data_IF_989920834416
#
_entry.id   IF_989920834416
#
_cell.length_a   1.000
_cell.length_b   1.000
_cell.length_c   1.000
_cell.angle_alpha   90.00
_cell.angle_beta   90.00
_cell.angle_gamma   90.00
#
_symmetry.space_group_name_H-M   'P 1'
#
loop_
_entity.id
_entity.type
_entity.pdbx_description
1 polymer ?
#
# COMPACT_ATOMS: atom_id res chain seq x y z
N UNK A 1 -8.25 -4.84 4.27
CA UNK A 1 -8.55 -3.59 5.10
C UNK A 1 -6.78 -3.23 6.31
N UNK A 2 -7.05 -1.67 5.86
CA UNK A 2 -6.11 -1.11 7.01
C UNK A 2 -6.90 -0.54 7.84
N UNK A 3 -6.52 -0.19 8.85
CA UNK A 3 -6.97 0.04 10.13
C UNK A 3 -6.36 1.05 11.06
N UNK A 4 -6.50 2.24 10.17
CA UNK A 4 -5.51 3.57 10.95
C UNK A 4 -5.55 4.30 12.65
N UNK A 5 -6.84 3.44 13.23
CA UNK A 5 -7.38 4.05 14.57
C UNK A 5 -6.56 3.28 15.12
N UNK A 6 -5.67 2.41 15.13
CA UNK A 6 -4.72 1.74 16.12
C UNK A 6 -3.47 2.03 16.09
N UNK A 7 -2.97 2.88 15.40
CA UNK A 7 -1.68 3.35 14.77
C UNK A 7 -1.13 4.57 15.64
N UNK A 8 0.03 4.17 16.73
CA UNK A 8 0.35 5.05 17.98
C UNK A 8 1.16 6.10 17.18
N UNK A 9 1.48 7.14 18.02
CA UNK A 9 2.38 8.12 17.13
C UNK A 9 3.38 7.92 16.68
N UNK A 10 4.48 7.22 17.50
CA UNK A 10 5.52 6.50 16.89
C UNK A 10 5.34 5.80 15.55
N UNK A 11 4.40 5.61 14.97
CA UNK A 11 3.68 4.28 14.13
C UNK A 11 3.70 4.72 12.79
N UNK A 12 3.92 6.29 13.00
CA UNK A 12 3.47 7.19 11.85
C UNK A 12 4.42 8.34 11.68
N UNK A 13 5.00 8.89 10.32
CA UNK A 13 5.63 10.07 10.40
C UNK A 13 4.90 10.81 9.18
N UNK A 14 4.56 11.95 9.52
CA UNK A 14 4.74 12.90 7.64
C UNK A 14 5.97 13.09 7.01
N UNK A 15 6.09 12.65 5.49
CA UNK A 15 7.30 12.40 5.25
C UNK A 15 7.99 13.94 5.13
N UNK A 16 7.73 15.28 5.25
CA UNK A 16 8.31 16.25 5.64
C UNK A 16 7.28 17.07 6.45
N UNK A 17 7.80 16.61 7.53
CA UNK A 17 7.14 17.42 9.10
C UNK A 17 6.69 19.16 8.78
N UNK A 18 7.91 19.66 8.63
CA UNK A 18 7.66 20.82 8.27
C UNK A 18 7.47 21.75 6.70
N UNK A 19 7.32 20.57 5.69
CA UNK A 19 6.73 20.90 4.36
C UNK A 19 5.12 21.36 4.13
N UNK A 20 5.14 22.18 2.94
CA UNK A 20 3.82 22.67 2.98
C UNK A 20 2.99 21.86 1.78
N UNK A 21 2.24 20.66 2.36
CA UNK A 21 2.07 19.85 1.17
C UNK A 21 0.18 20.66 0.45
N UNK A 22 0.07 19.77 -0.72
CA UNK A 22 -0.53 20.22 -2.25
C UNK A 22 -0.78 18.99 -3.22
N UNK A 23 -1.70 18.65 -3.42
CA UNK A 23 -2.28 17.47 -4.19
C UNK A 23 -2.16 18.15 -5.98
N UNK A 24 -1.65 17.30 -6.32
CA UNK A 24 -1.24 17.51 -8.18
C UNK A 24 -1.49 15.85 -9.09
N UNK A 25 -1.52 15.89 -9.77
CA UNK A 25 -1.56 14.43 -10.87
C UNK A 25 -3.18 14.22 -10.63
N UNK A 26 -3.80 15.14 -10.50
CA UNK A 26 -5.68 14.57 -10.57
C UNK A 26 -5.61 13.81 -8.86
N UNK A 27 -4.78 14.08 -8.22
CA UNK A 27 -4.93 13.95 -6.49
C UNK A 27 -4.81 12.81 -6.47
N UNK A 28 -3.34 12.05 -7.02
CA UNK A 28 -2.70 10.83 -7.24
C UNK A 28 -1.14 11.39 -6.70
N UNK A 29 -0.64 12.58 -6.50
CA UNK A 29 0.46 12.65 -5.91
C UNK A 29 0.78 14.02 -4.94
N UNK A 30 0.79 13.81 -3.99
CA UNK A 30 1.02 15.28 -2.90
C UNK A 30 2.69 15.53 -2.80
N UNK A 31 2.08 16.64 -3.54
CA UNK A 31 4.09 17.77 -3.33
C UNK A 31 4.11 18.60 -2.25
N UNK A 32 5.18 18.04 -1.64
CA UNK A 32 5.18 18.66 -0.09
C UNK A 32 6.25 19.85 -0.32
N UNK A 33 5.96 20.78 -0.35
CA UNK A 33 7.04 21.93 -0.58
C UNK A 33 8.38 22.51 0.52
N UNK A 34 9.44 22.59 0.53
CA UNK A 34 10.05 22.59 1.59
C UNK A 34 11.17 23.40 1.41
N UNK A 35 12.36 23.45 2.35
CA UNK A 35 13.66 23.94 2.32
C UNK A 35 14.94 22.85 2.13
N UNK A 36 15.67 23.59 1.20
CA UNK A 36 16.78 22.68 0.59
C UNK A 36 17.69 22.17 1.88
N UNK A 37 18.11 20.46 1.65
CA UNK A 37 18.45 19.83 2.70
C UNK A 37 17.97 19.35 3.88
N UNK A 38 16.43 19.21 4.33
CA UNK A 38 15.46 19.02 4.65
C UNK A 38 15.21 17.10 4.43
N UNK A 39 15.69 16.53 5.59
CA UNK A 39 14.93 15.05 5.40
C UNK A 39 13.88 14.45 5.29
N UNK A 40 13.49 13.46 4.30
CA UNK A 40 12.58 13.01 3.93
C UNK A 40 12.57 11.46 4.67
N UNK A 41 11.12 11.19 5.55
CA UNK A 41 11.01 10.81 6.90
C UNK A 41 10.16 9.15 6.11
N UNK A 42 10.67 8.09 6.57
CA UNK A 42 9.41 6.89 6.24
C UNK A 42 8.23 7.41 6.77
N UNK A 43 6.96 7.17 6.09
CA UNK A 43 5.41 7.30 6.31
C UNK A 43 5.20 6.67 8.49
N UNK A 44 5.60 4.64 7.31
CA UNK A 44 5.11 3.77 8.08
C UNK A 44 6.17 3.10 8.44
N UNK A 45 6.64 2.01 9.43
CA UNK A 45 7.35 1.19 8.92
C UNK A 45 7.89 -0.03 7.90
N UNK A 46 8.82 -0.20 7.67
CA UNK A 46 8.67 -0.84 5.99
C UNK A 46 10.29 -1.27 5.91
N UNK A 47 9.67 -1.75 4.30
CA UNK A 47 10.99 -2.47 3.62
C UNK A 47 11.26 -1.63 2.50
N UNK A 48 12.62 -0.97 2.02
CA UNK A 48 13.17 -0.82 0.82
C UNK A 48 12.98 -1.45 -0.33
N UNK A 49 11.97 -1.09 -1.05
CA UNK A 49 11.57 -2.27 -2.58
C UNK A 49 12.50 -1.80 -3.60
N UNK A 50 12.27 -0.03 -3.62
CA UNK A 50 13.12 0.55 -4.57
C UNK A 50 13.79 1.57 -4.09
N UNK A 51 15.23 2.14 -4.47
CA UNK A 51 16.26 2.68 -4.53
C UNK A 51 16.84 3.27 -5.91
N UNK A 52 16.51 3.88 -6.19
CA UNK A 52 17.32 4.34 -7.72
C UNK A 52 17.18 5.56 -7.87
N UNK A 53 17.91 6.00 -9.03
CA UNK A 53 17.76 7.43 -10.00
C UNK A 53 16.69 7.11 -11.38
N UNK A 54 15.90 7.97 -11.55
CA UNK A 54 14.88 8.16 -12.61
C UNK A 54 14.90 9.21 -13.96
N UNK A 55 15.02 9.23 -14.46
CA UNK A 55 14.88 10.64 -15.59
C UNK A 55 13.54 11.22 -15.36
N UNK A 56 12.49 10.69 -14.92
CA UNK A 56 11.30 11.38 -14.71
C UNK A 56 10.82 12.14 -13.23
N UNK A 57 11.11 11.07 -12.51
CA UNK A 57 11.23 11.17 -11.08
C UNK A 57 12.34 11.90 -9.78
N UNK A 58 13.70 11.78 -10.86
CA UNK A 58 14.55 11.76 -9.82
C UNK A 58 15.61 10.83 -9.08
N UNK A 59 16.24 10.97 -8.02
CA UNK A 59 16.11 10.04 -6.97
C UNK A 59 14.53 9.04 -6.38
N UNK A 60 14.58 8.61 -6.44
CA UNK A 60 13.24 7.70 -5.97
C UNK A 60 13.30 6.45 -4.54
N UNK A 61 12.65 6.72 -3.66
CA UNK A 61 12.79 5.41 -2.50
C UNK A 61 11.36 4.80 -2.80
N UNK A 62 11.18 3.60 -2.70
CA UNK A 62 10.07 3.12 -2.72
C UNK A 62 9.88 2.32 -0.99
N UNK A 63 8.77 2.16 -0.73
CA UNK A 63 8.74 1.50 0.79
C UNK A 63 7.98 0.81 1.33
N UNK A 64 7.61 -0.70 0.66
CA UNK A 64 6.43 -1.56 1.30
C UNK A 64 6.40 -1.72 2.61
N UNK A 65 5.25 -1.54 3.05
CA UNK A 65 4.84 -1.71 4.37
C UNK A 65 3.85 -2.93 4.76
N UNK A 66 4.08 -3.54 6.36
CA UNK A 66 3.52 -4.33 6.52
C UNK A 66 1.65 -4.68 6.50
N UNK A 67 0.92 -3.46 6.31
CA UNK A 67 -0.17 -3.01 5.97
C UNK A 67 -0.49 -3.23 4.56
N UNK A 68 0.07 -3.72 3.61
CA UNK A 68 -0.17 -3.73 1.96
C UNK A 68 0.31 -2.84 1.61
N UNK A 69 0.35 -1.41 1.66
CA UNK A 69 0.52 -0.19 1.22
C UNK A 69 1.82 -0.10 0.97
N UNK A 70 2.08 0.85 -0.27
CA UNK A 70 3.60 1.32 -0.50
C UNK A 70 3.84 2.88 -0.59
N UNK A 71 4.96 3.34 0.15
CA UNK A 71 4.69 4.42 0.09
C UNK A 71 6.09 5.02 -1.27
N UNK A 72 5.87 6.22 -1.92
CA UNK A 72 6.59 6.43 -3.22
C UNK A 72 7.30 7.77 -2.59
N UNK A 73 9.02 7.96 -2.21
CA UNK A 73 9.50 9.27 -1.89
C UNK A 73 10.35 9.86 -3.43
N UNK A 74 9.79 10.94 -4.05
CA UNK A 74 10.54 11.14 -5.12
C UNK A 74 11.26 12.15 -5.22
N UNK A 75 12.07 12.84 -6.40
CA UNK A 75 13.00 14.53 -6.39
C UNK A 75 13.58 14.26 -5.21
N UNK A 76 14.20 13.40 -5.15
CA UNK A 76 15.26 13.31 -3.65
C UNK A 76 16.54 13.76 -4.47
N UNK A 77 17.00 14.43 -3.45
CA UNK A 77 18.83 15.08 -3.72
C UNK A 77 19.59 13.90 -3.87
N UNK A 78 19.41 12.71 -2.68
CA UNK A 78 20.08 11.59 -2.14
C UNK A 78 19.25 10.52 -1.73
N UNK A 79 19.76 9.43 -2.08
CA UNK A 79 18.82 8.28 -1.32
C UNK A 79 19.46 8.29 -0.20
N UNK A 80 19.02 7.46 1.09
CA UNK A 80 20.31 7.41 2.60
C UNK A 80 20.26 5.52 2.00
N UNK A 81 18.91 4.74 1.76
CA UNK A 81 18.05 3.79 2.07
C UNK A 81 18.69 2.92 0.66
N UNK A 82 19.06 1.48 0.80
CA UNK A 82 19.69 0.86 0.18
C UNK A 82 18.03 -0.55 -0.18
N UNK A 83 17.89 -0.99 -1.43
CA UNK A 83 16.87 -1.95 -1.38
C UNK A 83 16.89 -2.92 -0.58
N UNK A 84 16.24 -3.26 0.25
CA UNK A 84 16.20 -4.30 1.35
C UNK A 84 16.46 -4.39 2.49
N UNK A 85 16.88 -3.06 3.12
CA UNK A 85 16.81 -2.34 4.17
C UNK A 85 15.28 -2.21 5.05
N UNK A 86 15.51 -2.39 6.36
CA UNK A 86 14.27 -1.92 6.72
C UNK A 86 14.23 -0.45 7.76
N UNK A 87 13.53 -0.01 7.50
CA UNK A 87 13.32 1.42 8.13
C UNK A 87 12.08 1.21 9.25
N UNK A 88 12.00 2.15 10.43
CA UNK A 88 11.29 2.66 10.98
C UNK A 88 10.75 4.01 10.41
N UNK A 89 8.69 4.10 10.98
CA UNK A 89 8.70 5.14 11.01
C UNK A 89 8.79 6.41 11.74
N UNK A 90 8.94 7.61 10.28
CA UNK A 90 9.73 8.89 11.13
C UNK A 90 11.77 8.49 10.59
N UNK A 91 12.11 7.56 10.64
CA UNK A 91 13.43 7.28 10.04
C UNK A 91 14.07 8.64 9.05
N UNK A 92 14.82 9.00 8.93
CA UNK A 92 15.20 9.76 7.55
C UNK A 92 15.89 8.50 6.87
N UNK A 93 15.23 8.58 5.15
CA UNK A 93 15.50 7.86 4.25
C UNK A 93 15.75 8.71 2.76
N UNK A 94 16.31 9.91 3.20
CA UNK A 94 16.59 10.55 1.59
C UNK A 94 16.67 11.86 2.11
N UNK A 95 17.77 12.58 1.48
CA UNK A 95 17.82 14.22 1.48
C UNK A 95 16.31 14.97 0.23
N UNK A 96 15.41 16.01 0.47
CA UNK A 96 14.85 16.27 -0.61
C UNK A 96 16.01 17.15 -1.64
N UNK A 97 15.49 16.83 -2.93
CA UNK A 97 15.84 17.40 -3.99
C UNK A 97 15.25 18.97 -4.11
N UNK A 98 16.31 19.47 -5.39
CA UNK A 98 15.78 20.81 -5.84
C UNK A 98 15.67 20.44 -7.52
N UNK A 99 14.68 20.79 -7.76
CA UNK A 99 13.91 20.95 -9.64
C UNK A 99 13.38 22.26 -9.74
N UNK A 100 14.15 22.92 -10.91
CA UNK A 100 13.53 24.16 -11.27
C UNK A 100 13.89 25.03 -10.56
N UNK A 101 14.12 25.05 -9.43
CA UNK A 101 14.46 26.35 -8.75
C UNK A 101 13.63 25.93 -7.18
N UNK A 102 12.57 24.83 -7.92
CA UNK A 102 11.66 24.32 -6.57
C UNK A 102 12.27 23.23 -5.30
N UNK A 103 12.47 23.14 -4.09
CA UNK A 103 12.37 22.44 -3.24
C UNK A 103 11.51 21.80 -2.86
N UNK A 104 10.83 20.21 -3.55
CA UNK A 104 9.57 19.32 -3.37
C UNK A 104 10.31 18.07 -2.91
N UNK A 105 9.54 17.29 -2.55
CA UNK A 105 9.50 15.86 -2.71
C UNK A 105 7.77 15.72 -3.15
N UNK A 106 8.05 15.16 -4.18
CA UNK A 106 6.40 14.17 -4.89
C UNK A 106 6.17 12.49 -4.10
N UNK A 107 5.33 12.71 -3.27
CA UNK A 107 5.03 11.90 -2.54
C UNK A 107 3.52 10.87 -2.97
N UNK A 108 3.89 9.92 -2.98
CA UNK A 108 2.25 9.08 -3.64
C UNK A 108 2.44 7.74 -2.84
N UNK A 109 1.04 7.45 -2.35
CA UNK A 109 0.53 6.07 -1.89
C UNK A 109 0.18 5.29 -3.00
N UNK A 110 0.42 3.78 -2.61
CA UNK A 110 -0.09 2.64 -3.63
C UNK A 110 -0.47 1.85 -3.01
N UNK A 111 -1.32 0.72 -3.65
CA UNK A 111 -1.98 -0.26 -3.52
C UNK A 111 -1.95 -1.59 -4.34
N UNK A 112 -1.34 -2.22 -4.47
CA UNK A 112 -1.18 -3.31 -5.53
C UNK A 112 -1.08 -2.94 -6.96
N UNK A 113 0.35 -1.58 -6.65
CA UNK A 113 0.23 -0.89 -7.72
C UNK A 113 -0.02 0.39 -8.43
N UNK A 114 -1.08 0.21 -7.95
CA UNK A 114 -2.05 1.23 -8.49
C UNK A 114 -2.08 2.66 -6.96
N UNK A 115 -1.62 4.08 -7.71
CA UNK A 115 -1.55 5.57 -6.82
C UNK A 115 -3.02 6.11 -6.23
N UNK A 116 -3.38 6.01 -5.36
CA UNK A 116 -4.55 6.07 -4.32
C UNK A 116 -4.28 7.94 -4.38
N UNK A 117 -5.74 8.28 -4.10
CA UNK A 117 -5.45 9.67 -3.46
C UNK A 117 -5.16 9.40 -1.79
N UNK A 118 -3.54 10.42 -1.19
CA UNK A 118 -3.11 10.57 -0.26
C UNK A 118 -4.65 11.18 0.99
N UNK A 119 -5.10 11.84 0.54
CA UNK A 119 -6.22 12.46 1.48
C UNK A 119 -6.83 11.34 1.87
N UNK A 120 -7.16 10.53 1.15
CA UNK A 120 -7.80 9.33 2.03
C UNK A 120 -6.84 9.03 2.83
N UNK A 121 -5.83 9.10 3.08
CA UNK A 121 -5.24 8.50 4.54
C UNK A 121 -4.77 9.39 5.55
N UNK A 122 -4.36 10.83 5.02
CA UNK A 122 -3.41 11.86 5.69
C UNK A 122 -4.58 12.72 5.61
N UNK A 123 -4.72 13.48 6.31
CA UNK A 123 -4.96 15.06 6.31
C UNK A 123 -4.85 16.07 6.30
N UNK A 124 -4.48 16.65 4.92
CA UNK A 124 -3.42 17.37 4.35
C UNK A 124 -2.69 18.98 5.51
N UNK A 125 -3.21 19.28 5.72
CA UNK A 125 -3.23 21.13 6.74
C UNK A 125 -2.77 20.51 7.89
N UNK A 126 -3.45 19.70 9.02
CA UNK A 126 -2.53 18.60 9.97
C UNK A 126 -1.48 18.13 9.89
N UNK A 127 -1.28 17.69 8.72
CA UNK A 127 -0.13 15.97 8.82
C UNK A 127 -0.73 14.88 9.28
N UNK A 128 -1.50 15.09 9.69
CA UNK A 128 -1.98 14.03 10.57
C UNK A 128 -2.83 13.04 9.89
N UNK A 129 -2.47 11.44 10.37
CA UNK A 129 -2.79 10.51 9.98
C UNK A 129 -4.74 10.89 10.00
N UNK A 130 -5.32 10.29 9.56
CA UNK A 130 -6.48 10.12 9.47
C UNK A 130 -7.13 9.09 10.27
N UNK A 131 -7.74 8.69 11.49
CA UNK A 131 -7.98 7.73 12.50
C UNK A 131 -8.97 6.90 11.92
N UNK A 132 -9.39 6.25 10.78
CA UNK A 132 -10.05 5.26 10.16
C UNK A 132 -10.10 3.76 9.90
N UNK A 133 -10.86 3.29 9.75
CA UNK A 133 -10.22 2.28 8.79
C UNK A 133 -10.96 1.84 7.38
N UNK A 134 -9.69 1.76 6.51
CA UNK A 134 -10.39 1.94 4.98
C UNK A 134 -9.86 0.39 4.21
N UNK A 135 -11.09 0.02 3.15
CA UNK A 135 -10.76 -1.23 2.78
C UNK A 135 -10.62 -0.24 1.40
N UNK A 136 -9.17 -0.86 0.80
CA UNK A 136 -9.00 -1.12 -0.68
C UNK A 136 -9.20 -2.49 -1.36
N UNK A 137 -9.80 -2.51 -2.13
CA UNK A 137 -10.58 -3.66 -2.80
C UNK A 137 -10.10 -3.80 -4.84
N UNK A 138 -9.25 -4.39 -5.44
CA UNK A 138 -9.08 -4.29 -7.04
C UNK A 138 -10.72 -4.64 -7.15
N UNK A 139 -10.43 -3.78 -8.41
CA UNK A 139 -12.01 -3.79 -9.23
C UNK A 139 -10.93 -3.88 -10.58
N UNK A 140 -10.68 -4.95 -11.50
CA UNK A 140 -9.77 -5.06 -12.72
C UNK A 140 -8.41 -4.26 -12.40
N UNK A 141 -8.49 -2.72 -12.92
CA UNK A 141 -7.10 -1.80 -12.96
C UNK A 141 -7.04 -1.13 -12.00
N UNK A 142 -8.88 -0.65 -11.51
CA UNK A 142 -9.17 0.30 -10.50
C UNK A 142 -8.87 -0.35 -8.58
N UNK A 143 -8.49 0.75 -7.84
CA UNK A 143 -8.34 0.01 -6.83
C UNK A 143 -10.12 1.35 -5.91
N UNK A 144 -10.95 0.80 -5.38
CA UNK A 144 -12.10 0.92 -5.19
C UNK A 144 -11.81 1.25 -3.32
N UNK A 145 -12.00 2.04 -3.06
CA UNK A 145 -11.64 2.51 -2.33
C UNK A 145 -12.66 2.80 -0.71
N UNK A 146 -13.01 2.33 0.14
CA UNK A 146 -14.25 2.37 1.10
C UNK A 146 -13.64 2.64 2.93
N UNK A 147 -14.31 3.92 2.86
CA UNK A 147 -13.86 4.48 4.56
C UNK A 147 -15.18 3.30 5.85
N UNK A 148 -14.45 2.19 6.25
CA UNK A 148 -15.46 1.51 7.09
C UNK A 148 -15.75 1.91 8.38
N UNK A 149 -15.43 2.52 8.78
CA UNK A 149 -15.09 3.20 10.22
C UNK A 149 -14.10 4.74 10.78
N UNK A 150 -14.60 5.01 11.47
CA UNK A 150 -13.73 6.41 11.99
C UNK A 150 -15.22 7.71 12.40
N UNK A 151 -14.67 8.49 13.48
CA UNK A 151 -14.88 9.43 14.50
C UNK A 151 -15.68 10.93 13.01
N UNK A 152 -14.85 11.02 12.04
CA UNK A 152 -14.80 11.91 10.94
C UNK A 152 -15.45 11.22 9.95
N UNK A 153 -16.99 11.29 9.83
CA UNK A 153 -17.32 10.93 8.82
C UNK A 153 -18.12 12.51 7.87
N UNK A 154 -16.65 13.42 8.16
CA UNK A 154 -17.66 14.42 6.47
C UNK A 154 -16.04 14.17 5.78
N UNK A 155 -16.53 13.08 4.78
CA UNK A 155 -16.06 13.58 3.30
C UNK A 155 -17.09 13.25 2.26
N UNK A 156 -17.09 14.92 2.07
CA UNK A 156 -18.26 15.06 0.62
C UNK A 156 -18.39 14.12 -0.32
N UNK A 157 -19.07 13.55 -0.29
CA UNK A 157 -19.69 12.46 -1.49
C UNK A 157 -20.16 13.58 -2.52
N UNK A 158 -19.43 14.11 -3.80
CA UNK A 158 -19.74 14.08 -5.25
C UNK A 158 -19.15 14.16 -6.27
N UNK A 159 -19.45 12.70 -6.51
CA UNK A 159 -19.91 12.14 -8.00
C UNK A 159 -21.26 12.16 -8.35
N UNK A 160 -22.07 13.08 -8.85
CA UNK A 160 -23.14 12.85 -9.41
C UNK A 160 -23.01 12.97 -10.85
N UNK A 161 -22.93 11.58 -11.42
CA UNK A 161 -22.97 11.70 -12.75
C UNK A 161 -24.45 10.78 -13.24
N UNK A 162 -25.58 11.79 -13.13
CA UNK A 162 -26.58 11.01 -13.76
C UNK A 162 -26.54 10.20 -14.96
N UNK A 163 -27.15 9.00 -15.05
CA UNK A 163 -27.88 8.50 -16.14
C UNK A 163 -28.97 7.66 -15.57
N UNK A 164 -30.32 7.79 -15.25
CA UNK A 164 -31.20 6.85 -15.64
C UNK A 164 -31.22 5.33 -16.16
N UNK A 165 -31.62 4.15 -15.58
CA UNK A 165 -32.46 3.37 -16.10
C UNK A 165 -33.28 2.84 -15.62
N UNK A 166 -34.69 2.75 -15.59
CA UNK A 166 -35.75 2.21 -15.13
C UNK A 166 -35.55 0.50 -15.60
N UNK A 167 -36.42 -0.61 -14.08
CA UNK A 167 -36.53 -1.64 -14.63
C UNK A 167 -36.54 -2.83 -14.23
N UNK A 168 -37.27 -3.22 -13.15
CA UNK A 168 -37.96 -4.19 -12.74
C UNK A 168 -37.35 -4.98 -11.59
N UNK A 169 -38.10 -5.09 -10.77
CA UNK A 169 -38.50 -5.37 -9.48
C UNK A 169 -38.00 -7.60 -9.93
N UNK A 170 -36.97 -8.08 -8.73
CA UNK A 170 -37.83 -9.29 -8.70
C UNK A 170 -36.72 -9.59 -6.91
N UNK A 171 -37.87 -9.74 -6.03
CA UNK A 171 -37.13 -10.26 -5.06
C UNK A 171 -36.96 -11.86 -4.87
N UNK A 172 -35.78 -12.39 -4.50
CA UNK A 172 -36.18 -13.39 -4.09
C UNK A 172 -34.81 -13.59 -2.82
N UNK A 173 -34.85 -13.79 -1.44
CA UNK A 173 -34.48 -14.99 -0.87
C UNK A 173 -33.21 -14.88 -0.33
N UNK A 174 -33.13 -14.39 1.06
CA UNK A 174 -32.36 -14.48 2.02
C UNK A 174 -31.41 -16.22 1.93
N UNK A 175 -30.15 -16.40 2.10
CA UNK A 175 -29.68 -17.26 2.77
C UNK A 175 -28.04 -16.90 3.02
N UNK A 176 -28.03 -16.46 4.40
CA UNK A 176 -26.28 -16.57 4.73
C UNK A 176 -25.66 -17.54 4.69
N UNK A 177 -24.46 -17.74 3.73
CA UNK A 177 -23.61 -18.72 3.33
C UNK A 177 -22.63 -17.93 2.88
N UNK A 178 -21.70 -17.43 3.97
CA UNK A 178 -20.36 -17.38 3.23
C UNK A 178 -19.39 -18.89 3.06
N UNK A 179 -19.61 -18.97 1.20
CA UNK A 179 -19.25 -19.69 0.88
C UNK A 179 -18.21 -19.52 -0.15
N UNK A 180 -16.63 -19.12 0.52
CA UNK A 180 -15.70 -19.17 -0.79
C UNK A 180 -15.71 -20.03 -1.41
N UNK A 181 -15.72 -19.64 -2.43
CA UNK A 181 -15.67 -20.58 -3.57
C UNK A 181 -14.09 -21.47 -3.55
N UNK A 182 -14.50 -22.69 -3.70
CA UNK A 182 -13.15 -23.74 -3.66
C UNK A 182 -12.95 -23.73 -5.07
N UNK A 183 -11.53 -23.54 -5.30
CA UNK A 183 -11.06 -23.45 -7.50
C UNK A 183 -10.10 -24.90 -7.25
N UNK A 184 -10.51 -25.03 -8.14
CA UNK A 184 -9.26 -26.22 -8.29
C UNK A 184 -7.93 -25.67 -9.00
N UNK A 185 -6.87 -25.64 -8.17
CA UNK A 185 -5.64 -24.88 -8.96
C UNK A 185 -5.59 -25.45 -10.44
N UNK A 186 -5.36 -26.52 -11.22
CA UNK A 186 -5.73 -26.97 -12.67
C UNK A 186 -6.71 -26.03 -13.47
N UNK A 187 -7.82 -25.83 -13.02
CA UNK A 187 -9.12 -25.10 -14.07
C UNK A 187 -9.20 -23.64 -13.76
N UNK A 188 -7.92 -22.78 -13.23
CA UNK A 188 -8.06 -21.40 -13.14
C UNK A 188 -6.68 -20.76 -13.14
N UNK A 189 -6.15 -20.60 -14.37
CA UNK A 189 -4.87 -20.04 -14.95
C UNK A 189 -4.93 -18.17 -13.61
N UNK A 190 -6.14 -17.72 -13.07
CA UNK A 190 -5.77 -16.81 -12.46
C UNK A 190 -7.14 -16.36 -11.38
N UNK A 191 -7.15 -16.77 -10.25
CA UNK A 191 -8.29 -17.19 -9.47
C UNK A 191 -8.70 -15.84 -9.24
N UNK A 192 -8.01 -14.69 -9.30
CA UNK A 192 -8.00 -13.14 -9.10
C UNK A 192 -9.07 -12.39 -10.14
N UNK A 193 -9.20 -12.81 -11.38
CA UNK A 193 -9.77 -12.88 -12.44
C UNK A 193 -11.21 -12.98 -11.95
N UNK A 194 -11.72 -13.80 -11.27
CA UNK A 194 -13.31 -14.90 -10.31
C UNK A 194 -13.76 -13.86 -9.61
N UNK A 195 -12.62 -14.17 -8.46
CA UNK A 195 -12.97 -13.90 -7.19
C UNK A 195 -12.00 -13.10 -6.61
N UNK A 196 -12.60 -12.35 -5.25
CA UNK A 196 -11.34 -11.62 -4.20
C UNK A 196 -10.94 -12.59 -3.31
N UNK A 197 -11.49 -13.81 -3.04
CA UNK A 197 -11.09 -14.52 -2.12
C UNK A 197 -11.42 -16.28 -2.34
N UNK A 198 -10.48 -16.74 -2.40
CA UNK A 198 -10.50 -18.25 -2.38
C UNK A 198 -10.19 -19.46 -1.41
N UNK A 199 -10.38 -20.51 -1.74
CA UNK A 199 -10.33 -21.82 -0.69
C UNK A 199 -9.38 -22.39 -1.43
N UNK A 200 -7.89 -22.07 -1.43
CA UNK A 200 -7.18 -23.55 -2.37
C UNK A 200 -7.09 -24.32 -1.54
N UNK A 201 -7.63 -25.86 -2.13
CA UNK A 201 -7.55 -26.66 -1.39
C UNK A 201 -6.41 -27.87 -1.77
N UNK A 202 -5.20 -27.55 -0.85
CA UNK A 202 -3.84 -27.85 -1.00
C UNK A 202 -3.51 -29.70 -1.02
N UNK A 203 -4.64 -30.29 -0.74
CA UNK A 203 -4.58 -31.64 -0.22
C UNK A 203 -5.42 -32.26 -1.56
N UNK A 204 -5.48 -31.59 -2.52
CA UNK A 204 -5.46 -31.64 -3.85
C UNK A 204 -4.74 -31.38 -4.73
N UNK A 205 -3.27 -30.89 -4.07
CA UNK A 205 -2.61 -30.52 -5.26
C UNK A 205 -1.58 -31.76 -5.03
N UNK A 206 -0.73 -32.33 -6.66
CA UNK A 206 -0.28 -33.40 -6.52
C UNK A 206 0.88 -33.03 -6.07
N UNK A 207 1.90 -34.09 -5.61
CA UNK A 207 3.24 -33.91 -5.12
C UNK A 207 3.93 -33.64 -5.86
N UNK A 208 4.12 -33.46 -7.62
CA UNK A 208 4.66 -32.77 -8.57
C UNK A 208 4.40 -31.63 -9.23
N UNK A 209 3.02 -31.18 -8.40
CA UNK A 209 2.56 -29.81 -8.61
C UNK A 209 3.25 -28.65 -7.73
N UNK A 210 4.07 -28.63 -6.68
CA UNK A 210 4.57 -27.98 -6.57
C UNK A 210 5.72 -28.48 -6.25
N UNK A 211 6.88 -27.54 -5.47
CA UNK A 211 8.24 -27.92 -5.31
C UNK A 211 8.52 -27.00 -4.35
N UNK A 212 9.16 -27.38 -3.20
CA UNK A 212 9.58 -26.24 -1.88
C UNK A 212 10.86 -25.19 -3.00
N UNK A 213 10.93 -24.07 -2.72
CA UNK A 213 11.54 -23.20 -3.25
C UNK A 213 13.13 -23.40 -2.96
N UNK A 214 13.68 -24.16 -1.98
CA UNK A 214 15.40 -24.31 -1.22
C UNK A 214 14.64 -25.72 -0.74
N UNK A 215 14.74 -26.88 -1.40
CA UNK A 215 14.32 -27.58 -0.60
C UNK A 215 15.13 -28.66 0.20
N UNK A 216 16.93 -28.16 0.37
CA UNK A 216 17.80 -27.84 1.40
C UNK A 216 17.72 -26.88 2.58
N UNK A 217 16.83 -26.23 2.40
CA UNK A 217 17.23 -25.15 3.33
C UNK A 217 16.40 -25.18 4.61
N UNK A 218 16.76 -24.42 5.48
CA UNK A 218 15.80 -24.72 6.85
C UNK A 218 15.31 -23.62 7.15
N UNK A 219 14.03 -23.43 7.19
CA UNK A 219 13.20 -22.37 7.77
C UNK A 219 14.04 -21.46 8.99
N UNK A 220 14.37 -20.33 8.81
CA UNK A 220 15.06 -19.75 10.39
C UNK A 220 14.32 -18.77 10.58
N UNK A 221 13.07 -18.27 10.05
CA UNK A 221 11.42 -17.62 10.73
C UNK A 221 10.39 -17.79 9.35
N UNK A 222 9.33 -18.61 10.47
CA UNK A 222 8.43 -18.76 9.50
C UNK A 222 7.59 -17.37 9.80
N UNK A 223 6.44 -17.72 8.39
CA UNK A 223 5.27 -17.04 8.01
C UNK A 223 4.20 -15.77 9.37
N UNK A 224 4.94 -14.92 9.87
CA UNK A 224 4.01 -14.23 10.81
C UNK A 224 4.84 -14.36 12.29
N UNK A 225 5.79 -15.04 12.78
CA UNK A 225 6.45 -15.33 13.70
C UNK A 225 6.55 -14.34 14.58
N UNK A 226 7.85 -13.89 15.69
CA UNK A 226 7.98 -12.95 16.29
C UNK A 226 8.63 -11.56 15.63
N UNK A 227 8.73 -11.79 14.82
CA UNK A 227 8.88 -10.21 13.84
C UNK A 227 7.93 -10.17 12.99
N UNK A 228 6.74 -10.70 13.27
CA UNK A 228 5.45 -10.79 12.04
C UNK A 228 5.56 -9.91 10.68
N UNK A 229 6.99 -10.54 10.09
CA UNK A 229 6.93 -10.65 8.98
C UNK A 229 5.64 -11.23 7.87
N UNK A 230 5.92 -10.79 6.20
CA UNK A 230 5.01 -11.28 5.57
C UNK A 230 5.44 -12.32 4.65
N UNK A 231 6.78 -13.18 5.47
CA UNK A 231 7.14 -14.00 4.64
C UNK A 231 8.01 -14.98 4.91
N UNK A 232 8.65 -16.17 4.43
CA UNK A 232 9.70 -17.23 5.36
C UNK A 232 10.89 -16.66 4.77
N UNK A 233 12.00 -17.04 5.84
CA UNK A 233 13.42 -16.63 5.87
C UNK A 233 13.93 -18.25 5.44
N UNK A 234 14.77 -18.38 4.68
CA UNK A 234 15.03 -19.88 4.23
C UNK A 234 16.51 -19.88 4.55
N UNK A 235 17.44 -20.24 5.29
CA UNK A 235 19.03 -20.46 5.01
C UNK A 235 19.39 -21.89 4.50
N UNK A 236 19.93 -21.85 2.79
CA UNK A 236 20.35 -23.01 2.59
C UNK A 236 22.49 -22.92 3.33
N UNK A 237 22.72 -23.86 3.64
CA UNK A 237 23.77 -24.86 3.71
C UNK A 237 24.85 -23.75 2.57
N UNK A 238 26.02 -23.35 2.96
CA UNK A 238 26.99 -23.27 2.13
C UNK A 238 27.63 -24.17 1.39
#
# INVERSE_FOLDING_TARGET
NVDFEIFRAKEYSFPLPVGKASLTNGHSVMRIETSKGDAVKAMFDGYVRLSRKTESMGNVIVIRHDNGLETVYANNAENLMKVGQHVDAGQTIAIVGTKEGETYCDFSIMVNGARINPETIIELKSHKLRRQTVQFRKIGSRINITVIGGKDSSVSRNDKSDRNDKGTNKKSGSSRGDHAMTLDPDEVNNPFTITNTFRLDLEKIEEHAWAYPLPDARVISPYGGARRHSGVDLKTKP
#
